data_IF_977282770872
#
_entry.id   IF_977282770872
#
_cell.length_a   1.000
_cell.length_b   1.000
_cell.length_c   1.000
_cell.angle_alpha   90.00
_cell.angle_beta   90.00
_cell.angle_gamma   90.00
#
_symmetry.space_group_name_H-M   'P 1'
#
loop_
_entity.id
_entity.type
_entity.pdbx_description
1 polymer ?
#
# COMPACT_ATOMS: atom_id res chain seq x y z
N UNK A 1 9.40 15.87 20.58
CA UNK A 1 8.84 15.97 19.38
C UNK A 1 7.63 15.25 19.21
N UNK A 2 6.31 15.34 18.71
CA UNK A 2 5.57 14.32 18.66
C UNK A 2 5.88 13.02 17.77
N UNK A 3 5.10 12.34 17.90
CA UNK A 3 5.22 11.00 16.83
C UNK A 3 3.95 10.55 16.99
N UNK A 4 3.72 8.94 15.83
CA UNK A 4 2.79 9.01 15.48
C UNK A 4 2.62 7.70 16.29
N UNK A 5 0.85 7.91 16.81
CA UNK A 5 -0.27 6.94 17.29
C UNK A 5 -0.65 6.01 16.93
N UNK A 6 -0.99 6.23 15.33
CA UNK A 6 -1.07 5.30 14.47
C UNK A 6 -0.60 4.95 13.13
N UNK A 7 -0.57 3.90 12.06
CA UNK A 7 0.00 3.51 10.83
C UNK A 7 -0.89 2.58 9.95
N UNK A 8 -0.99 3.30 9.32
CA UNK A 8 -1.40 1.99 7.84
C UNK A 8 -0.71 1.96 7.58
N UNK A 9 -0.41 0.19 8.12
CA UNK A 9 0.68 -0.71 7.59
C UNK A 9 0.81 -1.41 6.43
N UNK A 10 -0.59 -1.29 5.63
CA UNK A 10 -0.89 -2.01 4.19
C UNK A 10 -2.48 -2.43 4.23
N UNK A 11 -2.61 -3.07 3.11
CA UNK A 11 -1.65 -4.09 1.89
C UNK A 11 -1.92 -2.96 0.89
N UNK A 12 -0.60 -3.11 0.09
CA UNK A 12 -0.24 -2.53 -0.81
C UNK A 12 -1.27 -2.70 -2.30
N UNK A 13 -2.33 -1.74 -3.04
CA UNK A 13 -2.73 -2.21 -3.86
C UNK A 13 -4.21 -2.46 -3.74
N UNK A 14 -4.15 -2.34 -1.80
CA UNK A 14 -5.93 -2.63 -1.47
C UNK A 14 -6.89 -1.76 -1.11
N UNK A 15 -6.48 -0.02 -1.45
CA UNK A 15 -7.21 1.23 -1.57
C UNK A 15 -6.68 2.01 -0.03
N UNK A 16 -5.01 1.87 0.19
CA UNK A 16 -4.67 2.54 1.24
C UNK A 16 -4.46 3.88 1.12
N UNK A 17 -4.24 4.10 -0.22
CA UNK A 17 -4.34 5.71 -0.68
C UNK A 17 -5.52 6.53 -0.87
N UNK A 18 -6.95 5.81 -0.99
CA UNK A 18 -8.34 6.28 -0.58
C UNK A 18 -8.27 6.32 0.91
N UNK A 19 -7.71 5.62 1.32
CA UNK A 19 -7.91 5.55 3.12
C UNK A 19 -7.60 6.76 3.87
N UNK A 20 -6.02 7.05 3.14
CA UNK A 20 -5.10 7.87 3.88
C UNK A 20 -5.77 9.23 3.08
N UNK A 21 -6.55 9.53 2.15
CA UNK A 21 -6.98 10.65 1.65
C UNK A 21 -8.28 10.78 2.11
N UNK A 22 -8.87 9.73 3.11
CA UNK A 22 -10.49 10.28 4.15
C UNK A 22 -10.30 10.33 5.14
N UNK A 23 -8.71 10.13 5.70
CA UNK A 23 -8.59 10.18 6.84
C UNK A 23 -7.48 11.63 7.05
N UNK A 24 -7.45 12.10 6.55
CA UNK A 24 -6.10 13.22 6.23
C UNK A 24 -7.54 14.75 6.01
N UNK A 25 -8.63 14.52 5.78
CA UNK A 25 -9.75 15.64 5.82
C UNK A 25 -10.37 15.82 7.52
N UNK A 26 -10.16 14.65 8.24
CA UNK A 26 -10.65 15.05 9.32
C UNK A 26 -9.78 16.19 10.16
N UNK A 27 -10.48 17.17 11.08
CA UNK A 27 -9.74 17.72 11.53
C UNK A 27 -8.66 17.57 12.72
N UNK A 28 -9.20 16.03 13.15
CA UNK A 28 -8.29 16.05 14.53
C UNK A 28 -7.27 14.98 13.75
N UNK A 29 -7.03 14.47 12.82
CA UNK A 29 -6.20 13.68 12.21
C UNK A 29 -4.86 14.56 11.35
N UNK A 30 -3.98 14.37 12.17
CA UNK A 30 -2.48 14.71 11.40
C UNK A 30 -2.50 13.39 10.56
N UNK A 31 -1.90 13.84 9.27
CA UNK A 31 -1.52 12.59 8.38
C UNK A 31 -0.21 13.97 7.54
N UNK A 32 1.19 13.35 7.45
CA UNK A 32 1.95 14.00 6.40
C UNK A 32 1.77 14.27 5.15
N UNK A 33 2.09 15.23 4.00
CA UNK A 33 1.97 15.70 3.01
C UNK A 33 1.69 14.38 1.63
N UNK A 34 2.72 13.77 2.20
CA UNK A 34 3.76 12.65 1.03
C UNK A 34 3.56 11.32 2.22
N UNK A 35 2.58 10.90 1.98
CA UNK A 35 2.91 8.93 2.45
C UNK A 35 4.04 8.17 2.18
N UNK A 36 3.97 6.92 2.50
CA UNK A 36 5.31 6.07 2.27
C UNK A 36 6.16 6.63 2.34
N UNK A 37 6.70 6.73 3.73
CA UNK A 37 7.69 7.74 4.79
C UNK A 37 9.12 6.60 4.58
N UNK A 38 7.97 4.93 4.87
CA UNK A 38 9.05 4.04 4.69
C UNK A 38 10.04 3.84 6.13
N UNK A 39 9.93 4.53 7.08
CA UNK A 39 10.93 4.46 8.12
C UNK A 39 11.40 3.50 8.76
N UNK A 40 10.09 2.78 9.22
CA UNK A 40 10.58 1.28 9.30
C UNK A 40 10.86 0.50 8.31
N UNK A 41 11.28 0.65 7.22
CA UNK A 41 12.16 -0.48 6.00
C UNK A 41 13.72 0.14 5.95
N UNK A 42 13.63 1.12 6.59
CA UNK A 42 15.03 2.26 6.00
C UNK A 42 15.65 2.24 7.44
N UNK A 43 15.08 2.53 8.53
CA UNK A 43 16.26 2.46 9.51
C UNK A 43 17.31 1.94 9.82
N UNK A 44 18.35 2.66 9.85
CA UNK A 44 19.77 2.28 10.01
C UNK A 44 20.68 2.00 8.60
N UNK A 45 20.06 2.17 7.60
CA UNK A 45 20.07 1.84 6.20
C UNK A 45 21.89 2.83 5.78
N UNK A 46 22.43 2.56 5.40
CA UNK A 46 23.00 3.65 4.42
C UNK A 46 23.59 3.43 3.18
N UNK A 47 23.43 4.37 2.21
CA UNK A 47 23.81 4.05 1.10
C UNK A 47 23.25 4.83 0.05
N UNK A 48 23.54 4.80 -1.38
CA UNK A 48 22.91 5.72 -2.42
C UNK A 48 21.82 4.61 -3.09
N UNK A 49 20.51 5.69 -2.65
CA UNK A 49 19.48 4.46 -2.68
C UNK A 49 19.16 5.33 -4.46
N UNK A 50 19.85 5.08 -5.04
CA UNK A 50 19.69 5.82 -6.56
C UNK A 50 19.65 4.78 -7.66
N UNK A 51 19.29 3.28 -7.07
CA UNK A 51 19.53 2.78 -8.62
C UNK A 51 17.91 2.90 -9.59
N UNK A 52 18.81 2.58 -10.74
CA UNK A 52 17.23 2.50 -11.96
C UNK A 52 16.69 1.43 -11.12
N UNK A 53 14.87 2.08 -11.43
CA UNK A 53 13.77 1.31 -11.09
C UNK A 53 13.63 1.08 -9.87
N UNK A 54 14.77 2.00 -8.82
CA UNK A 54 14.44 2.25 -7.51
C UNK A 54 13.32 3.28 -7.11
N UNK A 55 12.13 3.03 -6.35
CA UNK A 55 11.43 3.41 -6.12
C UNK A 55 11.33 4.89 -5.00
N UNK A 56 12.86 4.93 -4.80
CA UNK A 56 13.04 5.96 -3.80
C UNK A 56 13.86 6.88 -4.40
N UNK A 57 14.53 6.66 -5.59
CA UNK A 57 15.13 7.69 -6.55
C UNK A 57 14.97 8.58 -6.67
N UNK A 58 15.55 9.71 -5.92
CA UNK A 58 15.61 11.45 -6.09
C UNK A 58 14.16 11.75 -4.54
N UNK A 59 14.15 10.88 -3.32
CA UNK A 59 13.47 11.16 -2.36
C UNK A 59 14.53 11.18 -1.77
N UNK A 60 14.18 12.38 -0.46
CA UNK A 60 15.26 12.18 0.89
C UNK A 60 14.71 11.32 1.73
N UNK A 61 15.21 9.73 1.88
CA UNK A 61 14.78 9.05 2.70
C UNK A 61 15.36 8.98 4.59
N UNK A 62 14.21 8.88 5.09
CA UNK A 62 13.91 8.86 6.68
C UNK A 62 14.68 7.94 6.99
N UNK A 63 16.08 7.64 7.16
CA UNK A 63 16.75 6.34 8.04
C UNK A 63 17.09 6.45 9.60
N UNK A 64 16.96 7.77 10.45
CA UNK A 64 17.46 7.87 11.73
C UNK A 64 15.91 8.65 12.44
N UNK A 65 16.03 7.92 13.62
CA UNK A 65 14.77 8.20 14.87
C UNK A 65 14.28 10.30 14.13
N UNK A 66 15.37 10.82 14.40
CA UNK A 66 15.21 11.85 15.13
C UNK A 66 14.83 13.23 13.86
N UNK A 67 14.89 12.27 12.36
CA UNK A 67 14.62 13.09 11.14
C UNK A 67 12.84 12.15 10.91
N UNK A 68 12.57 11.52 11.19
CA UNK A 68 11.13 10.42 11.70
C UNK A 68 10.11 11.27 12.27
N UNK A 69 10.67 11.56 13.48
CA UNK A 69 9.82 12.73 14.44
C UNK A 69 9.90 14.02 13.82
N UNK A 70 10.95 14.48 12.78
CA UNK A 70 10.65 16.02 12.32
C UNK A 70 9.48 15.93 11.14
N UNK A 71 9.21 14.53 10.88
CA UNK A 71 7.95 14.72 9.57
C UNK A 71 6.44 14.84 10.62
N UNK A 72 6.55 15.44 12.10
CA UNK A 72 5.17 14.96 12.59
C UNK A 72 5.78 16.38 13.38
N UNK A 73 6.41 17.70 12.78
CA UNK A 73 7.01 18.89 13.38
C UNK A 73 6.00 19.79 13.66
N UNK A 74 4.47 19.57 12.44
CA UNK A 74 3.46 20.42 12.44
C UNK A 74 2.34 20.52 12.92
N UNK A 75 2.20 18.91 13.45
CA UNK A 75 1.23 18.62 14.81
C UNK A 75 1.07 19.99 15.49
N UNK A 76 -0.47 20.14 15.84
CA UNK A 76 -0.83 20.98 16.76
C UNK A 76 -1.80 20.40 17.97
N UNK A 77 -3.15 20.27 17.35
CA UNK A 77 -3.96 19.93 18.74
C UNK A 77 -4.97 18.34 18.04
N UNK A 78 -4.03 17.57 17.08
CA UNK A 78 -4.52 16.48 16.21
C UNK A 78 -4.23 15.32 17.51
N UNK A 79 -6.19 14.75 17.62
CA UNK A 79 -5.92 13.67 18.53
C UNK A 79 -5.07 12.69 17.91
N UNK A 80 -4.93 11.75 16.49
CA UNK A 80 -4.76 10.94 15.88
C UNK A 80 -3.83 11.39 15.07
N UNK A 81 -2.38 10.82 14.97
CA UNK A 81 -0.90 11.55 14.48
C UNK A 81 -0.69 9.66 13.77
N UNK A 82 -0.42 10.09 12.41
CA UNK A 82 -0.11 9.08 12.23
C UNK A 82 0.54 9.10 10.58
N UNK A 83 1.20 7.73 9.67
CA UNK A 83 1.68 7.86 8.24
C UNK A 83 1.03 6.59 7.98
N UNK A 84 1.45 6.57 6.17
CA UNK A 84 0.99 5.03 5.80
C UNK A 84 2.27 4.79 4.89
N UNK A 85 2.61 3.47 5.05
CA UNK A 85 3.26 3.04 4.26
C UNK A 85 3.18 1.25 4.00
N UNK A 86 2.54 1.28 2.68
CA UNK A 86 1.49 0.12 2.59
C UNK A 86 3.09 -1.18 2.45
N UNK A 87 3.71 -1.11 2.51
CA UNK A 87 5.03 -1.56 2.45
C UNK A 87 5.48 -2.32 4.02
N UNK A 88 4.89 -1.72 5.24
CA UNK A 88 5.13 -1.93 6.32
C UNK A 88 4.90 -3.40 6.53
N UNK A 89 3.50 -3.89 6.44
CA UNK A 89 2.81 -5.17 6.30
C UNK A 89 3.68 -6.09 5.58
N UNK A 90 4.68 -6.40 5.11
CA UNK A 90 5.17 -7.60 4.43
C UNK A 90 6.85 -6.93 4.50
N UNK A 91 7.15 -6.07 4.62
CA UNK A 91 8.71 -5.62 4.69
C UNK A 91 9.44 -6.07 6.18
N UNK A 92 10.43 -7.14 5.60
CA UNK A 92 11.12 -7.59 6.86
C UNK A 92 11.72 -6.89 8.00
N UNK A 93 11.18 -7.11 9.19
CA UNK A 93 11.47 -6.39 10.33
C UNK A 93 10.58 -5.45 10.39
N UNK A 94 9.63 -4.99 9.67
CA UNK A 94 9.09 -3.46 10.18
C UNK A 94 8.56 -3.72 11.40
N UNK A 95 7.55 -5.16 11.63
CA UNK A 95 7.37 -5.13 12.92
C UNK A 95 7.85 -4.55 14.25
N UNK A 96 8.92 -5.48 14.19
CA UNK A 96 9.76 -5.54 14.89
C UNK A 96 10.33 -4.01 15.50
N UNK A 97 10.55 -3.25 14.56
CA UNK A 97 10.87 -1.92 14.97
C UNK A 97 9.69 -1.45 15.07
N UNK A 98 8.68 -1.01 14.70
CA UNK A 98 7.56 -0.86 14.88
C UNK A 98 7.51 -0.88 16.75
N UNK A 99 7.44 -2.45 16.75
CA UNK A 99 7.06 -2.41 18.46
C UNK A 99 8.38 -1.69 19.36
N UNK A 100 9.36 -2.01 18.89
CA UNK A 100 10.48 -1.58 19.47
C UNK A 100 10.55 0.17 19.82
N UNK A 101 10.06 1.04 18.62
CA UNK A 101 9.52 2.23 18.76
C UNK A 101 8.60 3.17 19.26
N UNK A 102 7.41 2.10 19.03
CA UNK A 102 6.05 2.40 19.17
C UNK A 102 4.70 1.15 19.82
N UNK A 103 5.38 0.85 20.91
CA UNK A 103 4.50 -0.62 21.69
C UNK A 103 2.85 -0.33 21.87
N UNK A 104 2.59 0.66 21.56
CA UNK A 104 1.46 0.95 21.98
C UNK A 104 0.33 1.61 20.81
N UNK A 105 1.28 1.94 19.47
CA UNK A 105 0.52 2.29 18.45
C UNK A 105 -0.36 1.58 18.02
N UNK A 106 -1.30 2.29 17.42
CA UNK A 106 -2.49 1.49 16.69
C UNK A 106 -2.44 1.01 15.17
N UNK A 107 -2.55 0.28 14.62
CA UNK A 107 -2.15 -0.74 13.53
C UNK A 107 -3.23 -0.89 12.37
N UNK A 108 -3.41 -0.02 11.51
CA UNK A 108 -4.44 -0.51 10.55
C UNK A 108 -3.98 -1.06 8.93
N UNK A 109 -4.84 -2.03 8.85
CA UNK A 109 -4.74 -2.74 7.28
C UNK A 109 -5.65 -3.05 6.62
N UNK A 110 -5.77 -2.88 5.53
CA UNK A 110 -6.69 -3.11 4.54
C UNK A 110 -6.51 -4.25 3.30
N UNK A 111 -7.06 -5.32 3.45
CA UNK A 111 -6.71 -6.17 2.59
C UNK A 111 -7.65 -6.45 1.01
N UNK A 112 -7.48 -7.09 0.04
CA UNK A 112 -8.10 -7.04 -1.00
C UNK A 112 -7.53 -8.66 -1.60
N UNK A 113 -8.87 -9.16 -2.28
CA UNK A 113 -8.91 -11.07 -2.79
C UNK A 113 -7.34 -10.85 -3.34
N UNK A 114 -6.73 -11.76 -3.02
CA UNK A 114 -5.28 -11.93 -3.15
C UNK A 114 -4.55 -11.97 -4.26
N UNK A 115 -5.78 -12.32 -5.28
CA UNK A 115 -5.50 -12.55 -7.04
C UNK A 115 -5.55 -11.45 -7.42
N UNK A 116 -6.63 -10.54 -7.07
CA UNK A 116 -7.06 -9.01 -7.92
C UNK A 116 -5.74 -8.41 -7.34
N UNK A 117 -5.45 -7.93 -6.01
CA UNK A 117 -4.27 -7.27 -5.24
C UNK A 117 -3.34 -7.72 -6.18
N UNK A 118 -2.73 -9.05 -6.71
CA UNK A 118 -1.38 -9.26 -7.61
C UNK A 118 -1.38 -8.80 -8.76
N UNK A 119 -2.74 -8.87 -9.28
CA UNK A 119 -3.07 -8.82 -10.37
C UNK A 119 -3.16 -6.93 -10.78
N UNK A 120 -3.84 -6.04 -10.13
CA UNK A 120 -3.45 -4.72 -9.82
C UNK A 120 -1.87 -4.25 -9.52
N UNK A 121 -1.06 -5.25 -8.74
CA UNK A 121 0.69 -4.73 -8.54
C UNK A 121 1.30 -4.90 -10.23
N UNK A 122 0.56 -5.85 -10.95
CA UNK A 122 1.23 -6.53 -12.11
C UNK A 122 1.03 -4.93 -12.73
N UNK A 123 -0.32 -4.73 -13.36
CA UNK A 123 -0.23 -3.60 -14.17
C UNK A 123 0.34 -2.08 -13.37
N UNK A 124 0.35 -1.93 -12.08
CA UNK A 124 1.08 -0.54 -11.80
C UNK A 124 2.51 -0.91 -12.16
N UNK A 125 3.18 -2.24 -12.34
CA UNK A 125 4.68 -1.91 -12.70
C UNK A 125 4.88 -1.86 -13.76
N UNK A 126 3.69 -2.43 -14.55
CA UNK A 126 4.19 -2.27 -16.60
C UNK A 126 3.70 -0.68 -16.40
N UNK A 127 2.71 -0.19 -15.61
CA UNK A 127 2.84 1.51 -16.16
C UNK A 127 3.64 2.27 -16.03
N UNK A 128 3.89 2.31 -14.33
CA UNK A 128 4.70 3.35 -13.78
C UNK A 128 6.50 2.85 -13.88
N UNK A 129 6.92 1.60 -13.38
CA UNK A 129 8.12 0.53 -13.13
C UNK A 129 8.77 0.59 -14.63
N UNK A 130 8.13 0.47 -16.12
CA UNK A 130 8.70 0.27 -16.93
C UNK A 130 9.45 -1.55 -17.10
N UNK A 131 9.54 -2.29 -16.15
CA UNK A 131 10.05 -3.48 -16.19
C UNK A 131 9.16 -4.49 -15.56
N UNK A 132 8.04 -5.02 -16.19
CA UNK A 132 7.80 -6.12 -16.44
C UNK A 132 7.15 -6.60 -17.70
N UNK A 133 8.47 -7.50 -18.23
CA UNK A 133 8.42 -7.93 -19.49
C UNK A 133 7.19 -9.41 -19.89
N UNK A 134 7.31 -9.60 -19.07
CA UNK A 134 6.33 -11.17 -18.74
C UNK A 134 4.63 -10.63 -18.93
N UNK A 135 3.95 -11.53 -19.60
CA UNK A 135 2.63 -11.82 -19.21
C UNK A 135 2.16 -11.73 -17.62
N UNK A 136 1.20 -11.78 -17.18
CA UNK A 136 0.93 -11.85 -16.03
C UNK A 136 0.73 -13.49 -15.70
N UNK A 137 0.54 -13.98 -16.54
CA UNK A 137 0.90 -15.53 -16.07
C UNK A 137 2.33 -16.25 -15.73
N UNK A 138 3.15 -15.74 -16.89
CA UNK A 138 4.65 -15.96 -16.87
C UNK A 138 5.43 -15.33 -15.52
N UNK A 139 4.51 -14.16 -15.11
CA UNK A 139 5.32 -13.70 -13.97
C UNK A 139 4.93 -13.89 -13.11
N UNK A 140 4.04 -14.67 -12.39
CA UNK A 140 3.72 -15.82 -11.62
C UNK A 140 3.93 -16.82 -10.90
N UNK A 141 4.02 -16.97 -12.70
CA UNK A 141 4.87 -18.62 -12.57
C UNK A 141 6.25 -18.53 -12.71
N UNK A 142 7.09 -17.43 -12.86
CA UNK A 142 8.19 -16.91 -12.27
C UNK A 142 8.39 -16.93 -10.75
N UNK A 143 7.57 -15.54 -10.54
CA UNK A 143 7.55 -16.05 -8.87
C UNK A 143 7.37 -17.29 -7.94
N UNK A 144 6.49 -18.10 -8.83
CA UNK A 144 6.08 -19.68 -7.66
C UNK A 144 7.92 -20.35 -8.41
N UNK A 145 8.26 -20.40 -8.97
CA UNK A 145 9.42 -21.12 -9.40
C UNK A 145 11.06 -20.36 -8.13
N UNK A 146 10.42 -19.53 -7.98
CA UNK A 146 11.17 -18.88 -7.16
C UNK A 146 11.17 -18.71 -5.60
N UNK A 147 9.63 -19.86 -5.31
CA UNK A 147 9.22 -19.73 -3.74
C UNK A 147 10.08 -20.09 -2.69
N UNK A 148 10.94 -20.87 -3.30
CA UNK A 148 12.01 -21.62 -2.37
C UNK A 148 13.33 -20.88 -2.20
N UNK A 149 13.66 -19.70 -2.83
CA UNK A 149 14.52 -18.77 -2.50
C UNK A 149 14.82 -18.13 -1.55
N UNK A 150 15.58 -17.52 -0.67
CA UNK A 150 16.04 -16.87 0.25
C UNK A 150 15.18 -15.24 -0.41
N UNK A 151 14.07 -15.14 0.70
CA UNK A 151 14.28 -13.57 1.24
C UNK A 151 14.52 -12.39 0.28
N UNK A 152 15.73 -12.53 0.33
CA UNK A 152 16.30 -11.21 -0.03
C UNK A 152 16.62 -10.76 -1.38
N UNK A 153 16.58 -12.04 -2.00
CA UNK A 153 17.24 -12.27 -3.53
C UNK A 153 15.68 -11.78 -4.34
N UNK A 154 14.57 -11.83 -3.56
CA UNK A 154 13.01 -11.83 -4.66
C UNK A 154 13.08 -10.23 -5.46
N UNK A 155 13.02 -10.52 -6.69
CA UNK A 155 12.99 -9.37 -7.78
C UNK A 155 10.97 -9.46 -7.79
N UNK A 156 10.38 -10.15 -7.74
CA UNK A 156 8.74 -10.62 -7.80
C UNK A 156 7.73 -10.62 -6.85
N UNK A 157 6.78 -9.60 -6.64
CA UNK A 157 5.88 -9.76 -5.60
C UNK A 157 4.49 -9.27 -5.88
N UNK A 158 3.91 -10.06 -6.68
CA UNK A 158 2.59 -10.85 -7.32
C UNK A 158 1.92 -11.30 -6.32
N UNK A 159 2.43 -12.75 -6.05
CA UNK A 159 2.01 -13.98 -5.21
C UNK A 159 2.37 -13.65 -4.37
N UNK A 160 3.70 -13.53 -3.73
CA UNK A 160 3.89 -13.55 -1.94
C UNK A 160 2.96 -12.34 -1.52
N UNK A 161 2.86 -11.39 -1.99
CA UNK A 161 1.91 -10.42 -1.52
C UNK A 161 0.61 -10.27 -0.84
N UNK A 162 0.06 -11.38 -1.42
CA UNK A 162 -1.61 -12.04 -1.01
C UNK A 162 -1.32 -13.06 0.55
N UNK A 163 -0.39 -13.18 0.78
CA UNK A 163 -0.05 -14.35 1.84
C UNK A 163 0.02 -13.60 3.18
N UNK A 164 -1.29 -12.99 3.81
CA UNK A 164 -1.85 -12.23 4.29
C UNK A 164 -1.78 -12.53 5.81
N UNK A 165 -1.86 -14.10 6.41
CA UNK A 165 -1.71 -14.30 7.51
C UNK A 165 -0.04 -14.23 7.25
N UNK A 166 0.41 -14.65 6.82
CA UNK A 166 2.19 -14.48 6.72
C UNK A 166 2.74 -13.69 7.52
N UNK A 167 1.88 -12.44 6.88
CA UNK A 167 2.40 -11.26 6.77
C UNK A 167 1.91 -10.79 8.26
N UNK A 168 0.73 -11.01 8.38
CA UNK A 168 0.61 -10.05 9.77
C UNK A 168 0.74 -11.04 10.66
N UNK A 169 1.39 -12.54 11.00
CA UNK A 169 1.47 -13.25 12.26
C UNK A 169 2.62 -12.22 13.05
N UNK A 170 3.48 -11.87 12.28
CA UNK A 170 4.14 -10.81 13.20
C UNK A 170 3.93 -10.29 14.13
N UNK A 171 2.96 -9.31 13.62
CA UNK A 171 2.22 -8.28 13.81
C UNK A 171 1.21 -8.73 14.86
N UNK A 172 0.44 -9.63 14.97
CA UNK A 172 -0.44 -10.84 16.09
C UNK A 172 0.43 -10.97 17.23
N UNK A 173 1.78 -11.41 16.73
CA UNK A 173 2.48 -12.17 17.84
C UNK A 173 3.25 -10.82 18.53
N UNK A 174 3.31 -9.33 18.39
CA UNK A 174 4.01 -8.31 19.38
C UNK A 174 3.45 -7.45 19.54
N UNK A 175 1.65 -7.32 19.07
CA UNK A 175 0.68 -6.33 19.65
C UNK A 175 -0.27 -7.18 19.88
N UNK A 176 -1.09 -6.56 21.00
CA UNK A 176 -2.34 -6.85 21.36
C UNK A 176 -3.62 -6.42 20.28
N UNK A 177 -4.49 -7.31 20.32
CA UNK A 177 -5.43 -7.51 19.62
C UNK A 177 -6.66 -6.32 19.23
N UNK A 178 -6.07 -5.54 20.60
CA UNK A 178 -6.88 -4.11 20.45
C UNK A 178 -6.36 -3.18 19.97
N UNK A 179 -4.92 -3.02 19.70
CA UNK A 179 -4.29 -2.78 18.67
C UNK A 179 -4.27 -2.95 17.03
N UNK A 180 -4.64 -3.68 16.75
CA UNK A 180 -4.88 -3.78 14.90
C UNK A 180 -6.64 -3.74 14.42
N UNK A 181 -6.92 -3.20 13.30
CA UNK A 181 -7.83 -3.32 12.90
C UNK A 181 -7.34 -3.62 11.05
N UNK A 182 -8.08 -4.29 11.23
CA UNK A 182 -7.97 -5.37 10.01
C UNK A 182 -9.31 -5.14 9.05
N UNK A 183 -9.65 -4.44 7.67
CA UNK A 183 -10.55 -4.11 6.98
C UNK A 183 -10.52 -4.77 5.56
N UNK A 184 -11.59 -4.79 4.95
CA UNK A 184 -11.65 -5.36 3.60
C UNK A 184 -11.78 -4.34 2.82
N UNK A 185 -11.54 -4.16 1.44
CA UNK A 185 -11.47 -3.52 0.61
C UNK A 185 -13.04 -3.68 -0.20
N UNK A 186 -13.87 -4.99 -0.08
CA UNK A 186 -14.55 -5.30 -0.38
C UNK A 186 -15.92 -4.53 0.18
N UNK A 187 -15.63 -4.46 1.57
CA UNK A 187 -16.65 -3.62 2.61
C UNK A 187 -16.42 -2.08 1.99
N UNK A 188 -14.81 -1.52 2.06
CA UNK A 188 -14.61 -0.16 1.55
C UNK A 188 -15.32 0.43 0.39
N UNK A 189 -15.76 -0.63 -0.38
CA UNK A 189 -16.50 -0.49 -1.65
C UNK A 189 -17.87 -0.22 -1.30
N UNK A 190 -18.26 -1.29 -0.27
CA UNK A 190 -20.00 -1.36 -0.54
C UNK A 190 -20.45 -0.10 0.81
N UNK A 191 -19.21 -0.38 1.77
CA UNK A 191 -20.48 0.71 2.89
C UNK A 191 -18.94 1.70 3.15
N UNK A 192 -18.20 2.51 2.37
CA UNK A 192 -17.04 3.11 2.82
C UNK A 192 -17.48 4.59 3.89
N UNK A 193 -18.41 4.81 3.84
CA UNK A 193 -18.71 5.70 5.22
C UNK A 193 -18.51 4.87 6.69
N UNK A 194 -19.18 3.30 6.44
CA UNK A 194 -19.26 2.87 8.02
C UNK A 194 -17.71 2.07 8.18
N UNK A 195 -17.42 2.08 7.12
CA UNK A 195 -15.59 1.74 7.20
C UNK A 195 -14.70 3.00 7.77
N UNK A 196 -15.00 4.11 7.37
CA UNK A 196 -14.36 5.00 7.76
C UNK A 196 -14.73 5.82 9.50
N UNK A 197 -15.61 5.67 9.93
CA UNK A 197 -16.52 5.95 11.17
C UNK A 197 -15.86 5.09 12.19
N UNK A 198 -15.73 3.24 11.54
CA UNK A 198 -15.29 2.53 12.43
C UNK A 198 -13.58 2.99 12.50
N UNK A 199 -12.93 3.63 11.92
CA UNK A 199 -11.52 3.77 11.79
C UNK A 199 -11.34 4.74 12.92
N UNK A 200 -12.45 5.61 12.60
CA UNK A 200 -12.41 7.00 13.87
C UNK A 200 -12.80 6.71 15.22
N UNK A 201 -13.67 5.80 15.62
CA UNK A 201 -13.68 5.22 16.90
C UNK A 201 -12.65 4.68 17.33
N UNK A 202 -11.83 3.81 16.14
CA UNK A 202 -10.64 3.14 16.84
C UNK A 202 -9.36 3.84 16.90
N UNK A 203 -9.09 5.02 16.44
CA UNK A 203 -8.53 6.47 16.62
C UNK A 203 -8.42 6.96 17.62
N UNK A 204 -9.72 6.98 18.19
CA UNK A 204 -10.64 7.78 19.51
C UNK A 204 -10.85 9.23 18.82
N UNK A 205 -10.89 9.22 17.55
CA UNK A 205 -11.66 10.78 17.13
C UNK A 205 -12.88 10.68 16.63
N UNK A 206 -13.74 12.21 16.34
CA UNK A 206 -14.98 12.29 16.14
C UNK A 206 -15.78 11.51 14.68
N UNK A 207 -16.52 10.43 15.27
CA UNK A 207 -17.46 9.02 14.65
C UNK A 207 -17.59 9.56 13.47
N UNK A 208 -18.45 11.23 13.69
CA UNK A 208 -19.70 11.71 12.61
C UNK A 208 -18.94 12.81 11.81
N UNK A 209 -18.09 13.06 11.52
CA UNK A 209 -17.12 13.91 10.36
C UNK A 209 -17.35 13.05 8.90
N UNK A 210 -17.96 13.63 8.40
CA UNK A 210 -18.04 13.34 6.65
C UNK A 210 -17.08 13.23 5.54
N UNK A 211 -16.30 12.70 5.35
CA UNK A 211 -14.63 13.07 4.31
C UNK A 211 -15.84 13.25 2.96
N UNK A 212 -15.28 13.54 2.16
CA UNK A 212 -15.59 13.68 0.89
C UNK A 212 -15.21 12.60 0.13
N UNK A 213 -16.22 10.95 -0.28
CA UNK A 213 -16.19 9.96 -0.42
C UNK A 213 -15.38 9.77 -1.99
N UNK A 214 -15.85 11.00 -2.92
CA UNK A 214 -15.89 11.29 -4.32
C UNK A 214 -14.40 11.47 -4.63
N UNK A 215 -13.32 11.88 -3.77
CA UNK A 215 -12.34 12.77 -3.71
C UNK A 215 -11.42 11.64 -4.43
N UNK A 216 -11.68 10.19 -4.35
CA UNK A 216 -10.38 9.22 -5.29
C UNK A 216 -10.76 8.02 -5.16
N UNK A 217 -11.59 7.76 -7.03
CA UNK A 217 -11.74 6.32 -7.38
C UNK A 217 -10.27 6.14 -8.46
N UNK A 218 -9.40 5.44 -7.82
CA UNK A 218 -8.41 5.31 -8.24
C UNK A 218 -8.60 3.86 -9.77
N UNK A 219 -9.17 4.08 -10.49
CA UNK A 219 -9.11 2.98 -11.74
C UNK A 219 -7.48 3.12 -12.31
N UNK A 220 -6.82 2.29 -11.26
CA UNK A 220 -5.37 1.23 -12.47
C UNK A 220 -6.08 0.91 -14.02
N UNK A 221 -4.82 1.22 -14.92
CA UNK A 221 -5.44 0.78 -15.86
C UNK A 221 -4.34 -0.02 -16.75
N UNK A 222 -4.83 -0.67 -17.47
CA UNK A 222 -3.23 -1.00 -18.45
C UNK A 222 -3.59 0.58 -19.60
N UNK A 223 -2.18 0.95 -19.96
CA UNK A 223 -1.63 1.86 -20.78
C UNK A 223 -2.25 1.43 -22.02
N UNK A 224 -2.90 2.06 -23.15
CA UNK A 224 -3.23 1.90 -24.99
C UNK A 224 -3.12 2.80 -25.10
N UNK A 225 -2.12 3.60 -26.51
CA UNK A 225 -1.49 2.22 -26.95
C UNK A 225 0.21 2.88 -25.84
N UNK A 226 0.76 1.72 -25.75
CA UNK A 226 1.45 1.25 -24.40
C UNK A 226 3.04 2.15 -24.58
N UNK A 227 3.44 2.45 -26.27
CA UNK A 227 4.37 2.93 -26.29
C UNK A 227 4.22 4.67 -26.13
N UNK A 228 3.43 4.65 -26.48
CA UNK A 228 2.95 6.29 -26.82
C UNK A 228 2.73 7.19 -24.47
N UNK A 229 2.29 6.03 -24.22
CA UNK A 229 2.28 5.94 -22.38
C UNK A 229 3.51 5.82 -22.15
N UNK A 230 4.59 5.34 -22.35
CA UNK A 230 5.41 5.24 -22.25
C UNK A 230 6.58 6.39 -22.47
N UNK A 231 6.52 6.84 -23.33
CA UNK A 231 7.49 8.14 -24.00
C UNK A 231 6.74 9.09 -22.94
N UNK A 232 5.37 9.25 -22.73
CA UNK A 232 4.77 10.09 -21.79
C UNK A 232 5.35 10.55 -20.66
N UNK A 233 5.14 9.53 -20.10
CA UNK A 233 5.84 9.37 -18.62
C UNK A 233 7.54 9.56 -18.76
N UNK A 234 8.29 8.95 -19.70
CA UNK A 234 9.38 9.35 -19.63
C UNK A 234 10.06 10.90 -19.70
N UNK A 235 9.14 11.68 -20.69
CA UNK A 235 9.00 12.98 -20.77
C UNK A 235 8.54 13.88 -19.49
N UNK A 236 7.86 13.27 -18.73
CA UNK A 236 7.15 13.57 -17.65
C UNK A 236 8.20 13.59 -16.32
N UNK A 237 9.02 12.20 -16.48
CA UNK A 237 9.96 12.28 -15.14
C UNK A 237 11.00 13.28 -15.35
N UNK A 238 11.22 13.74 -16.56
CA UNK A 238 11.97 15.04 -16.71
C UNK A 238 11.92 16.02 -16.41
N UNK A 239 10.41 16.78 -15.72
CA UNK A 239 9.69 17.64 -15.53
C UNK A 239 9.97 17.80 -13.90
N UNK A 240 10.01 19.11 -13.63
CA UNK A 240 10.54 19.60 -12.16
C UNK A 240 9.06 19.47 -11.81
N UNK A 241 8.77 18.55 -10.64
CA UNK A 241 7.85 18.15 -9.59
C UNK A 241 7.12 19.48 -8.76
N UNK A 242 8.07 20.73 -8.65
CA UNK A 242 7.74 22.17 -7.92
C UNK A 242 7.67 23.21 -8.90
N UNK A 243 7.91 24.30 -8.49
CA UNK A 243 7.68 25.57 -9.09
C UNK A 243 6.03 25.74 -9.95
N UNK A 244 6.91 26.33 -11.07
CA UNK A 244 5.64 27.03 -12.13
C UNK A 244 5.63 25.77 -12.87
N UNK A 245 6.71 24.76 -13.16
CA UNK A 245 6.42 23.79 -14.14
C UNK A 245 5.39 22.38 -13.38
N UNK A 246 5.03 22.68 -12.21
CA UNK A 246 4.29 21.86 -11.58
C UNK A 246 3.20 21.95 -12.61
N UNK A 247 2.53 22.70 -13.02
CA UNK A 247 1.20 23.05 -14.10
C UNK A 247 1.17 21.99 -14.85
N UNK A 248 2.60 21.42 -15.77
CA UNK A 248 2.57 20.96 -16.84
C UNK A 248 2.87 19.76 -16.80
N UNK A 249 3.29 19.25 -15.51
CA UNK A 249 3.60 18.02 -14.68
C UNK A 249 2.36 17.48 -14.39
N UNK A 250 1.39 18.35 -13.69
CA UNK A 250 -0.21 17.99 -13.40
C UNK A 250 -0.70 17.08 -14.37
N UNK A 251 -0.83 18.80 -15.44
CA UNK A 251 -1.46 18.26 -16.95
C UNK A 251 -0.88 16.84 -17.67
N UNK A 252 -0.17 16.72 -17.80
CA UNK A 252 0.69 15.65 -18.36
C UNK A 252 0.16 14.31 -17.47
N UNK A 253 -0.48 14.40 -15.89
CA UNK A 253 -0.53 13.02 -15.51
C UNK A 253 -2.32 13.29 -15.82
N UNK A 254 -3.06 14.04 -16.35
CA UNK A 254 -4.28 14.08 -16.20
C UNK A 254 -4.11 13.06 -18.30
N UNK A 255 -3.59 13.73 -18.43
CA UNK A 255 -3.38 13.21 -20.01
C UNK A 255 -3.07 11.70 -20.41
N UNK A 256 -1.91 11.26 -19.35
CA UNK A 256 -1.83 9.64 -19.23
C UNK A 256 -2.99 8.89 -18.59
N UNK A 257 -3.72 9.52 -17.93
CA UNK A 257 -4.89 9.28 -17.56
C UNK A 257 -6.07 8.27 -18.51
N UNK A 258 -6.10 9.65 -19.85
CA UNK A 258 -6.70 8.93 -21.05
C UNK A 258 -6.73 8.06 -21.05
N UNK A 259 -5.21 7.58 -21.45
CA UNK A 259 -4.81 5.97 -22.02
C UNK A 259 -4.67 4.96 -21.10
N UNK A 260 -5.61 4.98 -20.17
CA UNK A 260 -5.55 3.97 -19.47
C UNK A 260 -7.11 3.36 -19.85
N UNK A 261 -6.98 1.98 -19.90
CA UNK A 261 -8.31 1.60 -20.27
C UNK A 261 -8.32 0.51 -19.12
N UNK A 262 -9.37 0.15 -19.07
CA UNK A 262 -9.48 -1.68 -18.23
C UNK A 262 -8.79 -2.82 -18.62
N UNK A 263 -8.34 -3.59 -17.17
CA UNK A 263 -7.14 -4.30 -17.92
C UNK A 263 -7.80 -5.59 -18.36
N UNK A 264 -7.67 -6.67 -19.09
CA UNK A 264 -8.14 -7.59 -19.65
C UNK A 264 -8.64 -8.55 -18.17
N UNK A 265 -9.27 -9.58 -18.26
CA UNK A 265 -9.86 -10.53 -17.62
C UNK A 265 -9.10 -11.13 -16.87
N UNK A 266 -8.55 -11.57 -15.80
CA UNK A 266 -7.35 -12.59 -15.37
C UNK A 266 -7.99 -13.80 -16.26
N UNK A 267 -7.20 -14.78 -16.75
CA UNK A 267 -7.46 -16.27 -17.12
C UNK A 267 -7.72 -16.66 -16.17
N UNK A 268 -9.06 -18.04 -16.10
CA UNK A 268 -9.55 -18.45 -15.20
C UNK A 268 -8.60 -19.84 -14.61
N UNK A 269 -7.21 -20.07 -15.76
CA UNK A 269 -6.72 -21.33 -15.03
C UNK A 269 -5.36 -20.51 -14.18
N UNK A 270 -5.06 -19.75 -14.49
CA UNK A 270 -4.28 -18.44 -13.40
C UNK A 270 -4.53 -18.42 -12.56
N UNK A 271 -6.19 -17.60 -12.34
CA UNK A 271 -6.76 -17.60 -10.73
C UNK A 271 -6.79 -18.51 -9.91
N UNK A 272 -7.14 -19.65 -10.92
CA UNK A 272 -7.33 -21.39 -9.98
C UNK A 272 -6.00 -21.68 -9.71
N UNK A 273 -4.68 -21.58 -10.30
CA UNK A 273 -3.18 -21.74 -9.49
C UNK A 273 -2.71 -21.15 -8.36
N UNK A 274 -3.39 -19.37 -8.64
CA UNK A 274 -2.83 -19.03 -7.46
C UNK A 274 -3.85 -18.82 -6.46
N UNK A 275 -5.04 -19.84 -6.34
CA UNK A 275 -5.76 -19.56 -5.39
C UNK A 275 -5.57 -21.15 -4.53
N UNK A 276 -4.93 -22.29 -5.26
CA UNK A 276 -4.60 -23.31 -4.86
C UNK A 276 -3.46 -22.85 -3.68
N UNK A 277 -2.36 -21.78 -4.30
CA UNK A 277 -1.55 -21.41 -3.75
C UNK A 277 -2.03 -20.70 -2.23
N UNK A 278 -2.95 -19.60 -2.11
CA UNK A 278 -3.10 -19.18 -1.07
C UNK A 278 -4.16 -19.58 -0.12
N UNK A 279 -4.76 -21.08 -0.40
CA UNK A 279 -5.94 -21.64 0.60
C UNK A 279 -5.08 -21.89 1.51
N UNK A 280 -4.50 -22.35 2.34
CA UNK A 280 -4.00 -22.32 3.24
C UNK A 280 -3.60 -21.25 4.46
N UNK A 281 -3.18 -19.90 3.57
CA UNK A 281 -3.06 -18.95 3.71
C UNK A 281 -4.44 -18.05 4.40
N UNK A 282 -5.20 -18.16 3.29
CA UNK A 282 -6.85 -17.28 3.64
C UNK A 282 -7.42 -18.12 4.38
N UNK A 283 -7.38 -19.82 5.00
CA UNK A 283 -8.03 -19.96 5.67
C UNK A 283 -7.80 -19.75 7.81
N UNK A 284 -6.28 -19.97 7.30
CA UNK A 284 -5.64 -19.42 8.75
C UNK A 284 -6.31 -18.23 9.07
N UNK A 285 -6.07 -17.17 7.79
CA UNK A 285 -6.63 -15.69 7.98
C UNK A 285 -8.02 -15.64 8.55
N UNK A 286 -9.07 -16.39 7.78
CA UNK A 286 -10.06 -16.45 8.32
C UNK A 286 -10.37 -16.63 9.56
N UNK A 287 -9.77 -17.94 10.46
CA UNK A 287 -9.84 -18.08 11.32
C UNK A 287 -9.48 -17.00 12.95
N UNK A 288 -8.11 -16.15 12.13
CA UNK A 288 -7.59 -15.40 13.18
C UNK A 288 -8.35 -14.03 13.30
N UNK A 289 -9.09 -14.16 12.04
CA UNK A 289 -10.15 -12.73 11.81
C UNK A 289 -11.43 -12.60 12.18
N UNK A 290 -11.97 -14.16 12.46
CA UNK A 290 -13.09 -14.66 12.82
C UNK A 290 -13.96 -13.91 11.98
N UNK A 291 -13.94 -14.10 10.78
CA UNK A 291 -14.65 -14.01 9.53
C UNK A 291 -14.55 -14.44 8.51
N UNK A 292 -15.75 -14.10 7.96
CA UNK A 292 -15.56 -15.11 6.44
C UNK A 292 -15.26 -14.48 4.99
N UNK A 293 -14.56 -15.87 4.85
CA UNK A 293 -13.73 -15.26 3.83
C UNK A 293 -13.67 -16.74 2.56
N UNK A 294 -15.04 -16.99 2.77
CA UNK A 294 -14.76 -18.23 1.52
C UNK A 294 -15.26 -18.29 0.30
N UNK A 295 -15.66 -16.55 -0.12
CA UNK A 295 -15.22 -15.69 -1.18
C UNK A 295 -14.20 -15.64 -1.97
N UNK A 296 -12.93 -15.51 -0.81
CA UNK A 296 -11.70 -15.41 -1.67
C UNK A 296 -11.27 -16.95 -2.29
N UNK A 297 -11.81 -18.37 -1.74
CA UNK A 297 -11.25 -18.84 -1.91
C UNK A 297 -12.05 -19.48 -3.07
N UNK A 298 -12.91 -18.87 -4.42
CA UNK A 298 -13.43 -19.42 -5.43
C UNK A 298 -12.88 -18.42 -6.72
#
# INVERSE_FOLDING_TARGET
MPVPNFLLIGAAKSGTTSIYKYLEQHPQIFLPPKPEQRFFLMEGKHGPFTRPGNINAGRQIVTNWQDYQAIFQDVTTETAIGEGSNDYLWGSGAACRIYHYLPTIKLIAILRHPVDRAYSEYWMRRRDRGFEPLSFSEAVQAEINELEQPWQLWSRYYLRGGFYYRHLTPFFNLFERGQLKIYLLDDLKQQPLLIIQDMYRFLGVEPDFQPNLAVWQNRGGQPKPERLYWLLSEWQRRMPTTGPLRHPFMLMERLKRYFLIKPPPISPTVRQMMLAHYRADTLNLQTVLQRDLSHWLV
#
